data_IF_427975161305
#
_entry.id   IF_427975161305
#
_cell.length_a   1.000
_cell.length_b   1.000
_cell.length_c   1.000
_cell.angle_alpha   90.00
_cell.angle_beta   90.00
_cell.angle_gamma   90.00
#
_symmetry.space_group_name_H-M   'P 1'
#
loop_
_entity.id
_entity.type
_entity.pdbx_description
1 polymer ?
#
# COMPACT_ATOMS: atom_id res chain seq x y z
N UNK A 1 -7.46 -69.14 0.46
CA UNK A 1 -6.60 -69.54 1.47
C UNK A 1 -5.25 -69.28 1.61
N UNK A 2 -5.08 -68.25 3.02
CA UNK A 2 -3.91 -68.42 3.30
C UNK A 2 -3.83 -66.71 3.91
N UNK A 3 -4.28 -66.22 5.16
CA UNK A 3 -3.72 -64.68 5.85
C UNK A 3 -2.73 -65.06 6.01
N UNK A 4 -2.01 -63.09 5.75
CA UNK A 4 -1.00 -63.20 6.04
C UNK A 4 -1.15 -62.30 7.34
N UNK A 5 -0.75 -62.11 8.93
CA UNK A 5 -0.33 -61.23 9.82
C UNK A 5 0.60 -60.41 9.55
N UNK A 6 0.61 -59.19 9.19
CA UNK A 6 1.18 -57.86 9.30
C UNK A 6 1.48 -57.95 10.95
N UNK A 7 2.80 -57.87 10.99
CA UNK A 7 3.27 -57.54 12.81
C UNK A 7 2.95 -56.18 13.00
N UNK A 8 2.15 -55.47 13.85
CA UNK A 8 2.38 -54.08 14.57
C UNK A 8 3.35 -53.91 15.57
N UNK A 9 4.87 -53.53 15.07
CA UNK A 9 5.97 -53.13 15.95
C UNK A 9 5.26 -51.83 16.65
N UNK A 10 4.83 -52.06 17.81
CA UNK A 10 4.89 -50.38 18.98
C UNK A 10 7.02 -50.51 19.02
N UNK A 11 6.82 -49.13 18.65
CA UNK A 11 8.13 -48.41 18.92
C UNK A 11 7.36 -47.29 20.70
N UNK A 12 7.53 -47.94 21.38
CA UNK A 12 7.82 -46.92 22.88
C UNK A 12 8.89 -45.92 22.52
N UNK A 13 8.84 -45.03 21.54
CA UNK A 13 9.67 -43.93 22.39
C UNK A 13 9.00 -43.06 23.21
N UNK A 14 9.17 -43.23 24.60
CA UNK A 14 8.39 -42.09 25.60
C UNK A 14 9.57 -40.86 25.87
N UNK A 15 8.50 -39.85 24.85
CA UNK A 15 9.57 -38.59 24.66
C UNK A 15 8.87 -38.05 26.03
N UNK A 16 9.26 -38.12 27.48
CA UNK A 16 9.09 -37.35 28.88
C UNK A 16 8.86 -35.19 27.88
N UNK A 17 7.74 -35.48 27.86
CA UNK A 17 7.06 -33.84 27.52
C UNK A 17 7.26 -33.26 29.26
N UNK A 18 7.82 -31.83 28.97
CA UNK A 18 8.63 -31.10 30.03
C UNK A 18 7.08 -30.79 30.63
N UNK A 19 6.81 -31.04 32.23
CA UNK A 19 6.10 -31.03 32.93
C UNK A 19 5.62 -29.30 32.65
N UNK A 20 4.11 -29.15 33.05
CA UNK A 20 3.23 -27.84 32.89
C UNK A 20 3.84 -26.64 33.51
N UNK A 21 4.43 -25.86 32.54
CA UNK A 21 5.23 -24.40 33.15
C UNK A 21 4.45 -24.07 34.78
N UNK A 22 5.05 -23.69 35.73
CA UNK A 22 4.49 -22.95 36.77
C UNK A 22 3.59 -22.23 36.69
N UNK A 23 2.81 -21.91 36.87
CA UNK A 23 1.87 -20.13 36.49
C UNK A 23 2.70 -19.10 37.31
N UNK A 24 3.03 -18.12 36.33
CA UNK A 24 3.64 -17.25 37.15
C UNK A 24 3.23 -16.80 38.07
N UNK A 25 4.04 -16.15 38.83
CA UNK A 25 3.54 -15.86 40.47
C UNK A 25 3.93 -14.64 40.45
N UNK A 26 2.91 -13.78 40.83
CA UNK A 26 3.22 -12.09 40.37
C UNK A 26 4.22 -11.78 41.74
N UNK A 27 5.34 -11.67 40.69
CA UNK A 27 6.71 -10.64 41.55
C UNK A 27 6.40 -9.24 42.22
N UNK A 28 5.76 -8.94 43.41
CA UNK A 28 5.09 -7.71 43.99
C UNK A 28 6.94 -6.85 44.58
N UNK A 29 8.03 -7.33 44.08
CA UNK A 29 9.45 -6.16 44.30
C UNK A 29 10.06 -5.57 42.98
N UNK A 30 9.64 -4.73 42.75
CA UNK A 30 10.99 -3.84 41.86
C UNK A 30 12.29 -3.94 41.78
N UNK A 31 12.66 -4.71 40.64
CA UNK A 31 14.41 -4.91 40.82
C UNK A 31 15.06 -3.98 41.02
N UNK A 32 16.20 -3.92 41.62
CA UNK A 32 17.28 -2.62 42.30
C UNK A 32 17.46 -2.18 41.07
N UNK A 33 17.87 -1.19 40.63
CA UNK A 33 17.79 0.13 39.69
C UNK A 33 19.24 -0.26 39.86
N UNK A 34 19.83 -0.45 37.97
CA UNK A 34 21.14 -0.58 38.03
C UNK A 34 21.77 -1.93 36.75
N UNK A 35 20.82 -2.61 36.68
CA UNK A 35 21.30 -3.65 35.97
C UNK A 35 20.97 -3.76 34.57
N UNK A 36 21.94 -3.36 33.36
CA UNK A 36 21.28 -3.57 31.92
C UNK A 36 20.94 -4.58 31.92
N UNK A 37 19.62 -4.30 31.27
CA UNK A 37 18.90 -5.93 30.37
C UNK A 37 19.86 -6.32 29.50
N UNK A 38 20.66 -7.28 29.92
CA UNK A 38 20.69 -8.08 28.72
C UNK A 38 20.29 -8.38 27.76
N UNK A 39 20.29 -7.94 26.29
CA UNK A 39 20.04 -8.16 24.98
C UNK A 39 19.82 -9.49 24.91
N UNK A 40 18.55 -10.34 24.89
CA UNK A 40 18.80 -11.70 24.93
C UNK A 40 19.07 -11.56 23.36
N UNK A 41 19.78 -12.48 22.73
CA UNK A 41 20.09 -12.21 20.97
C UNK A 41 19.06 -13.39 20.54
N UNK A 42 18.65 -13.60 19.67
CA UNK A 42 17.54 -14.28 18.84
C UNK A 42 18.31 -15.68 19.63
N UNK A 43 19.20 -15.92 18.85
CA UNK A 43 20.03 -17.55 18.90
C UNK A 43 20.23 -17.76 20.28
N UNK A 44 20.06 -17.09 21.67
CA UNK A 44 19.72 -17.73 22.53
C UNK A 44 18.32 -18.23 22.94
N UNK A 45 17.69 -18.38 22.26
CA UNK A 45 16.13 -18.49 22.24
C UNK A 45 15.75 -19.88 21.11
N UNK A 46 16.34 -19.46 19.63
CA UNK A 46 16.03 -20.04 18.50
C UNK A 46 17.55 -20.19 18.30
N UNK A 47 17.91 -21.03 17.31
CA UNK A 47 18.39 -21.14 15.88
C UNK A 47 18.81 -20.56 14.86
N UNK A 48 19.26 -20.09 14.27
CA UNK A 48 18.86 -20.41 12.78
C UNK A 48 18.13 -20.87 11.86
N UNK A 49 18.56 -22.65 12.24
CA UNK A 49 18.32 -23.25 11.30
C UNK A 49 16.65 -23.58 11.83
N UNK A 50 16.29 -23.77 13.02
CA UNK A 50 15.22 -23.64 13.70
C UNK A 50 14.23 -22.70 12.74
N UNK A 51 14.86 -21.36 13.26
CA UNK A 51 13.93 -20.22 12.18
C UNK A 51 13.43 -20.27 10.71
N UNK A 52 14.38 -20.64 10.31
CA UNK A 52 14.21 -21.01 8.84
C UNK A 52 13.56 -21.74 8.65
N UNK A 53 13.41 -23.67 9.31
CA UNK A 53 12.82 -24.69 8.84
C UNK A 53 10.82 -24.13 9.73
N UNK A 54 11.21 -22.80 10.83
CA UNK A 54 9.87 -22.68 10.96
C UNK A 54 9.13 -21.75 9.84
N UNK A 55 9.98 -20.71 9.07
CA UNK A 55 9.21 -19.81 8.44
C UNK A 55 8.89 -20.76 7.06
N UNK A 56 9.68 -22.04 6.33
CA UNK A 56 9.59 -22.55 5.42
C UNK A 56 8.11 -23.70 5.22
N UNK A 57 8.16 -24.12 6.79
CA UNK A 57 7.01 -25.15 6.75
C UNK A 57 5.66 -23.77 7.24
N UNK A 58 5.83 -22.51 8.28
CA UNK A 58 4.49 -21.60 7.76
C UNK A 58 4.30 -21.15 6.10
N UNK A 59 5.29 -21.33 5.40
CA UNK A 59 4.80 -20.56 4.12
C UNK A 59 4.40 -21.99 3.44
N UNK A 60 4.65 -22.87 3.54
CA UNK A 60 4.20 -24.27 2.75
C UNK A 60 3.06 -24.30 3.43
N UNK A 61 2.68 -24.30 4.42
CA UNK A 61 1.30 -24.40 4.86
C UNK A 61 0.30 -23.65 4.74
N UNK A 62 0.61 -22.33 4.40
CA UNK A 62 -0.42 -20.97 3.73
C UNK A 62 -0.64 -21.36 2.44
N UNK A 63 -0.07 -22.52 1.79
CA UNK A 63 -0.45 -22.11 0.04
C UNK A 63 -1.58 -23.48 0.69
N UNK A 64 -2.04 -24.08 1.59
CA UNK A 64 -2.97 -25.23 1.78
C UNK A 64 -4.12 -24.99 2.88
N UNK A 65 -5.04 -24.11 2.91
CA UNK A 65 -6.11 -23.24 3.57
C UNK A 65 -6.71 -24.72 4.62
N UNK A 66 -7.18 -25.63 3.72
CA UNK A 66 -7.79 -26.58 3.93
C UNK A 66 -7.04 -27.39 4.85
N UNK A 67 -5.78 -27.60 4.90
CA UNK A 67 -4.98 -28.10 6.25
C UNK A 67 -4.46 -27.60 7.28
N UNK A 68 -4.50 -26.76 6.92
CA UNK A 68 -4.24 -24.96 8.08
C UNK A 68 -4.92 -25.40 8.76
N UNK A 69 -6.91 -25.58 8.57
CA UNK A 69 -8.18 -25.44 9.56
C UNK A 69 -8.11 -26.92 9.80
N UNK A 70 -7.20 -28.20 9.81
CA UNK A 70 -7.51 -29.48 10.17
C UNK A 70 -7.21 -29.04 11.68
N UNK A 71 -7.50 -30.56 12.39
CA UNK A 71 -7.76 -30.84 13.63
C UNK A 71 -5.87 -31.27 14.39
N UNK A 72 -5.33 -31.66 13.08
CA UNK A 72 -3.95 -31.37 13.11
C UNK A 72 -3.27 -29.71 13.19
N UNK A 73 -3.37 -29.44 12.70
CA UNK A 73 -3.04 -27.94 13.15
C UNK A 73 -3.40 -27.22 13.77
N UNK A 74 -3.95 -27.75 15.05
CA UNK A 74 -4.75 -26.68 15.99
C UNK A 74 -4.13 -25.82 16.96
N UNK A 75 -3.12 -26.55 17.16
CA UNK A 75 -1.87 -26.23 18.23
C UNK A 75 -0.93 -25.22 17.42
N UNK A 76 -0.64 -25.83 16.37
CA UNK A 76 0.06 -24.47 15.51
C UNK A 76 -0.78 -23.48 15.36
N UNK A 77 -1.68 -23.30 15.23
CA UNK A 77 -2.92 -21.94 15.04
C UNK A 77 -2.84 -21.30 16.22
N UNK A 78 -2.60 -22.15 17.63
CA UNK A 78 -2.60 -21.03 18.85
C UNK A 78 -1.11 -20.45 19.14
N UNK A 79 -0.48 -21.31 18.55
CA UNK A 79 1.59 -20.52 18.62
C UNK A 79 1.56 -19.50 17.67
N UNK A 80 0.86 -19.69 16.44
CA UNK A 80 0.52 -18.29 15.02
C UNK A 80 0.08 -17.41 15.96
N UNK A 81 -1.36 -17.90 16.62
CA UNK A 81 -1.73 -16.42 16.88
C UNK A 81 -1.25 -15.90 18.61
N UNK A 82 -0.75 -16.48 19.51
CA UNK A 82 0.10 -15.61 20.44
C UNK A 82 1.07 -15.31 20.15
N UNK A 83 2.14 -15.19 19.09
CA UNK A 83 3.34 -15.24 18.77
C UNK A 83 2.58 -13.51 17.57
N UNK A 84 1.62 -13.72 16.84
CA UNK A 84 1.07 -12.44 16.46
C UNK A 84 0.44 -11.54 17.80
N UNK A 85 -0.05 -12.03 18.36
CA UNK A 85 -0.50 -11.36 19.73
C UNK A 85 1.05 -10.71 20.31
N UNK A 86 1.86 -11.38 20.75
CA UNK A 86 2.94 -11.02 20.84
C UNK A 86 3.68 -9.73 20.19
N UNK A 87 3.60 -10.05 18.71
CA UNK A 87 4.41 -8.88 18.13
C UNK A 87 3.29 -7.28 17.87
N UNK A 88 2.34 -8.03 18.26
CA UNK A 88 1.06 -6.58 17.80
C UNK A 88 1.09 -5.82 19.58
N UNK A 89 1.03 -6.60 19.98
CA UNK A 89 0.46 -6.24 21.70
C UNK A 89 2.36 -5.72 22.27
N UNK A 90 3.12 -6.41 22.52
CA UNK A 90 4.21 -5.90 22.75
C UNK A 90 4.09 -6.93 23.91
N UNK A 91 4.88 -7.74 24.27
CA UNK A 91 4.82 -9.00 25.81
C UNK A 91 4.64 -7.90 27.15
N UNK A 92 4.96 -6.95 27.22
CA UNK A 92 5.13 -6.27 28.78
C UNK A 92 4.06 -5.09 29.06
N UNK A 93 3.07 -6.41 28.85
CA UNK A 93 1.85 -5.36 29.39
C UNK A 93 1.84 -4.55 30.98
N UNK A 94 2.73 -4.98 31.17
CA UNK A 94 2.96 -3.47 32.41
C UNK A 94 3.61 -2.68 32.21
N UNK A 95 4.55 -2.57 31.46
CA UNK A 95 5.28 -1.34 31.39
C UNK A 95 4.81 -0.74 29.59
N UNK A 96 3.88 -0.62 29.46
CA UNK A 96 3.06 0.29 28.61
C UNK A 96 3.42 0.10 26.62
N UNK A 97 2.57 -1.11 26.48
CA UNK A 97 2.54 -1.03 24.98
C UNK A 97 2.00 0.16 24.47
N UNK A 98 2.66 1.07 23.31
CA UNK A 98 3.08 2.02 22.68
C UNK A 98 1.55 1.93 22.07
N UNK A 99 0.96 3.31 22.36
CA UNK A 99 -0.27 3.16 21.61
C UNK A 99 -0.94 2.92 20.37
N UNK A 100 0.03 2.89 19.71
CA UNK A 100 0.03 2.16 18.22
C UNK A 100 -0.04 0.97 18.62
N UNK A 101 0.56 -0.06 19.36
CA UNK A 101 0.44 -1.24 19.41
C UNK A 101 -0.92 -1.34 19.63
N UNK A 102 -1.22 -1.18 21.13
CA UNK A 102 -2.52 -1.13 21.55
C UNK A 102 -3.83 -0.86 20.54
N UNK A 103 -3.76 0.56 20.04
CA UNK A 103 -4.99 0.67 18.79
C UNK A 103 -4.69 -0.43 17.21
N UNK A 104 -3.38 -0.65 16.91
CA UNK A 104 -3.71 -2.36 16.28
C UNK A 104 -3.70 -3.20 16.85
N UNK A 105 -3.85 -3.75 17.62
CA UNK A 105 -4.85 -4.56 18.66
C UNK A 105 -6.06 -4.77 18.46
N UNK A 106 -6.17 -3.56 19.00
CA UNK A 106 -8.11 -3.32 18.92
C UNK A 106 -8.42 -3.20 17.68
N UNK A 107 -7.89 -2.87 16.66
CA UNK A 107 -8.70 -2.75 15.37
C UNK A 107 -8.61 -4.02 14.89
N UNK A 108 -7.50 -5.23 15.50
CA UNK A 108 -7.88 -6.29 14.83
C UNK A 108 -8.45 -7.64 15.42
N UNK A 109 -8.99 -6.76 16.80
CA UNK A 109 -9.93 -8.05 17.32
C UNK A 109 -11.63 -6.67 16.97
N UNK A 110 -11.77 -5.77 15.87
CA UNK A 110 -12.49 -5.79 15.97
C UNK A 110 -13.35 -4.75 17.05
N UNK A 111 -12.81 -4.13 18.34
CA UNK A 111 -13.01 -3.52 19.45
C UNK A 111 -13.09 -2.24 18.91
N UNK A 112 -13.79 -1.74 18.36
CA UNK A 112 -13.86 -0.28 17.55
C UNK A 112 -13.98 0.62 18.67
N UNK A 113 -14.73 0.39 19.68
CA UNK A 113 -14.94 1.42 20.65
C UNK A 113 -13.60 1.70 21.25
N UNK A 114 -13.19 0.49 21.75
CA UNK A 114 -10.91 0.72 22.84
C UNK A 114 -10.58 1.46 21.42
N UNK A 115 -10.45 1.17 20.42
CA UNK A 115 -9.64 1.53 19.24
C UNK A 115 -9.72 3.14 19.21
N UNK A 116 -11.31 3.92 19.07
CA UNK A 116 -11.68 5.33 19.38
C UNK A 116 -10.98 5.96 20.54
N UNK A 117 -11.24 5.35 21.69
CA UNK A 117 -10.65 5.61 23.33
C UNK A 117 -8.95 6.01 23.27
N UNK A 118 -8.32 4.67 22.44
CA UNK A 118 -6.92 5.07 22.47
C UNK A 118 -6.47 5.70 21.41
N UNK A 119 -6.98 6.15 20.38
CA UNK A 119 -6.99 7.30 19.13
C UNK A 119 -6.85 8.75 19.65
N UNK A 120 -8.17 8.74 20.83
CA UNK A 120 -8.26 10.43 21.37
C UNK A 120 -7.49 10.24 22.29
N UNK A 121 -6.82 9.24 23.09
CA UNK A 121 -5.47 9.36 23.97
C UNK A 121 -4.29 9.80 23.01
N UNK A 122 -4.14 8.78 21.75
CA UNK A 122 -2.89 9.38 21.20
C UNK A 122 -3.12 11.07 20.70
N UNK A 123 -3.87 11.34 20.38
CA UNK A 123 -4.36 12.78 19.94
C UNK A 123 -4.07 13.66 20.65
N UNK A 124 -4.89 13.44 22.22
CA UNK A 124 -4.52 14.15 23.74
C UNK A 124 -3.70 14.24 23.69
N UNK A 125 -2.28 13.26 23.23
CA UNK A 125 -0.75 13.29 23.97
C UNK A 125 0.00 14.05 22.77
N UNK A 126 -0.32 14.05 21.66
CA UNK A 126 0.38 14.94 20.59
C UNK A 126 1.40 13.75 20.17
N UNK A 127 0.70 12.57 20.48
CA UNK A 127 1.27 11.65 19.48
C UNK A 127 1.19 11.12 17.96
N UNK A 128 2.30 10.96 17.12
CA UNK A 128 1.99 10.76 16.10
C UNK A 128 2.12 9.04 15.76
N UNK A 129 1.21 8.43 14.80
CA UNK A 129 1.54 6.55 15.09
C UNK A 129 2.87 7.18 13.38
N UNK A 130 2.99 5.95 13.78
CA UNK A 130 4.22 5.71 12.35
C UNK A 130 3.54 5.29 11.19
N UNK A 131 3.53 6.01 9.65
CA UNK A 131 3.12 6.30 8.89
C UNK A 131 2.45 4.62 8.44
N UNK A 132 3.65 3.52 8.21
CA UNK A 132 3.18 2.37 8.13
C UNK A 132 1.90 1.90 8.81
N UNK A 133 1.85 2.19 10.04
CA UNK A 133 0.76 2.01 10.97
C UNK A 133 -0.77 2.64 10.43
N UNK A 134 -0.57 3.67 10.14
CA UNK A 134 -1.44 4.19 9.81
C UNK A 134 -2.18 3.98 8.42
N UNK A 135 -1.14 3.41 7.57
CA UNK A 135 -1.62 3.18 6.30
C UNK A 135 -2.22 2.11 6.06
N UNK A 136 -2.25 0.92 7.77
CA UNK A 136 -2.53 -0.22 7.24
C UNK A 136 -4.11 -0.12 8.08
N UNK A 137 -3.99 1.03 9.02
CA UNK A 137 -4.99 1.00 9.69
C UNK A 137 -6.15 1.59 8.72
N UNK A 138 -6.12 2.76 7.78
CA UNK A 138 -6.72 3.20 6.93
C UNK A 138 -7.16 2.07 5.60
N UNK A 139 -6.14 1.48 5.40
CA UNK A 139 -6.52 0.68 4.47
C UNK A 139 -7.47 -0.97 4.57
N UNK A 140 -7.21 -1.27 6.21
CA UNK A 140 -8.25 -2.79 6.64
C UNK A 140 -9.17 -1.93 7.13
N UNK A 141 -9.32 -0.64 7.40
CA UNK A 141 -11.11 -0.38 7.60
C UNK A 141 -11.76 0.22 6.39
N UNK A 142 -11.00 0.65 5.30
CA UNK A 142 -11.83 1.01 3.79
C UNK A 142 -12.49 -0.17 3.22
N UNK A 143 -11.60 -1.81 3.41
CA UNK A 143 -12.13 -2.74 3.11
C UNK A 143 -13.29 -3.18 3.46
N UNK A 144 -13.46 -3.01 4.76
CA UNK A 144 -14.68 -3.03 5.81
C UNK A 144 -15.64 -2.36 6.01
N UNK A 145 -15.69 -0.92 6.02
CA UNK A 145 -16.28 -0.10 5.90
C UNK A 145 -17.47 0.59 4.91
N UNK A 146 -17.31 -0.14 3.83
CA UNK A 146 -18.58 0.11 2.56
C UNK A 146 -18.07 1.26 1.86
N UNK A 147 -17.14 2.08 2.58
CA UNK A 147 -16.94 3.53 1.96
C UNK A 147 -16.80 3.39 0.38
N UNK A 148 -15.60 2.61 0.02
CA UNK A 148 -15.81 2.12 -1.50
C UNK A 148 -16.44 1.59 -2.32
N UNK A 149 -17.52 0.72 -1.55
CA UNK A 149 -18.77 0.65 -2.41
C UNK A 149 -20.04 1.56 -2.45
N UNK A 150 -19.61 2.86 -3.65
CA UNK A 150 -20.76 3.69 -3.77
C UNK A 150 -21.61 2.79 -5.07
N UNK A 151 -23.61 3.25 -4.26
CA UNK A 151 -24.02 2.51 -5.36
C UNK A 151 -24.01 3.01 -6.70
N UNK A 152 -24.24 1.97 -7.68
CA UNK A 152 -23.86 2.71 -9.29
C UNK A 152 -25.08 3.12 -9.56
N UNK A 153 -24.99 4.39 -9.90
CA UNK A 153 -26.12 5.47 -9.80
C UNK A 153 -25.55 6.90 -9.83
N UNK A 154 -26.20 7.88 -10.82
CA UNK A 154 -25.87 9.44 -10.63
C UNK A 154 -26.58 9.97 -9.20
N UNK A 155 -27.81 9.06 -8.96
CA UNK A 155 -28.25 9.95 -7.80
C UNK A 155 -27.75 10.07 -6.36
N UNK A 156 -27.09 10.77 -6.17
CA UNK A 156 -26.30 11.18 -5.39
C UNK A 156 -26.81 10.91 -3.68
N UNK A 157 -27.68 9.96 -3.33
CA UNK A 157 -28.16 9.75 -2.14
C UNK A 157 -27.45 8.49 -1.47
N UNK A 158 -26.43 9.03 -0.38
CA UNK A 158 -25.81 8.12 0.21
C UNK A 158 -26.67 7.11 0.94
N UNK A 159 -26.01 5.62 0.72
CA UNK A 159 -26.83 4.57 0.71
C UNK A 159 -27.50 4.58 2.37
N UNK A 160 -28.10 4.16 2.88
CA UNK A 160 -28.63 3.88 4.54
C UNK A 160 -27.19 3.13 4.79
N UNK A 161 -26.47 3.51 5.97
CA UNK A 161 -25.38 2.52 6.33
C UNK A 161 -25.98 1.47 7.59
N UNK A 162 -25.32 0.62 7.75
CA UNK A 162 -25.69 -0.18 8.81
C UNK A 162 -24.72 0.40 10.14
N UNK A 163 -25.76 0.23 11.35
CA UNK A 163 -25.07 0.60 12.52
C UNK A 163 -23.34 0.42 12.61
N UNK A 164 -22.69 -1.05 12.34
CA UNK A 164 -21.93 -1.21 12.07
C UNK A 164 -20.81 -0.59 11.16
N UNK A 165 -21.42 -0.18 9.84
CA UNK A 165 -20.58 0.70 9.04
C UNK A 165 -20.19 2.10 9.41
N UNK A 166 -21.41 2.33 9.95
CA UNK A 166 -21.27 4.03 10.86
C UNK A 166 -20.62 4.05 11.96
N UNK A 167 -20.32 2.93 12.65
CA UNK A 167 -18.98 2.64 14.12
C UNK A 167 -17.72 2.63 13.39
N UNK A 168 -17.75 2.03 12.27
CA UNK A 168 -16.39 1.33 11.20
C UNK A 168 -15.82 3.32 10.80
N UNK A 169 -16.29 3.76 10.44
CA UNK A 169 -16.62 5.29 9.81
C UNK A 169 -16.19 6.39 11.11
N UNK A 170 -16.50 5.77 12.15
CA UNK A 170 -16.32 6.91 13.13
C UNK A 170 -14.72 6.42 13.91
N UNK A 171 -14.82 5.19 13.36
CA UNK A 171 -12.93 4.88 13.72
C UNK A 171 -11.71 5.35 12.81
N UNK A 172 -12.45 5.55 11.57
CA UNK A 172 -11.98 6.26 10.33
C UNK A 172 -11.90 7.66 10.85
N UNK A 173 -12.72 8.10 10.99
CA UNK A 173 -12.55 9.65 11.13
C UNK A 173 -11.58 9.86 12.13
N UNK A 174 -11.67 9.02 13.17
CA UNK A 174 -10.60 9.14 14.38
C UNK A 174 -9.22 8.69 13.65
N UNK A 175 -9.46 8.00 12.95
CA UNK A 175 -7.40 7.73 12.73
C UNK A 175 -7.07 9.06 11.66
N UNK A 176 -8.12 9.46 10.72
CA UNK A 176 -7.46 10.43 10.15
C UNK A 176 -7.68 11.43 10.83
N UNK A 177 -8.10 12.20 11.74
CA UNK A 177 -7.99 13.34 13.03
C UNK A 177 -6.68 12.95 13.59
N UNK A 178 -6.00 11.77 14.45
CA UNK A 178 -5.21 11.81 14.70
C UNK A 178 -3.66 12.56 13.71
N UNK A 179 -3.82 12.32 13.09
CA UNK A 179 -2.61 12.69 12.15
C UNK A 179 -2.32 14.11 11.87
N UNK A 180 -3.80 14.88 11.94
CA UNK A 180 -3.79 16.57 11.83
C UNK A 180 -3.50 17.31 13.08
N UNK A 181 -3.09 18.29 12.57
CA UNK A 181 -2.61 19.22 13.63
C UNK A 181 -4.26 19.73 14.45
N UNK A 182 -4.08 19.68 15.73
CA UNK A 182 -4.92 20.30 16.54
C UNK A 182 -5.10 21.73 16.09
N UNK A 183 -5.80 22.37 15.65
CA UNK A 183 -6.25 24.18 15.22
C UNK A 183 -6.71 24.67 16.34
N UNK A 184 -6.07 24.94 17.14
CA UNK A 184 -6.38 25.64 18.57
C UNK A 184 -7.31 26.96 18.18
N UNK A 185 -7.24 27.29 16.82
CA UNK A 185 -7.45 29.22 16.46
C UNK A 185 -9.14 28.81 15.84
N UNK A 186 -9.46 27.51 15.22
CA UNK A 186 -10.64 27.70 14.72
C UNK A 186 -11.88 27.79 15.97
N UNK A 187 -12.85 28.24 15.54
CA UNK A 187 -13.95 28.21 16.48
C UNK A 187 -14.75 27.02 15.91
N UNK A 188 -14.60 25.69 16.58
CA UNK A 188 -15.13 24.31 16.64
C UNK A 188 -15.84 24.27 15.16
N UNK A 189 -15.19 23.77 14.11
CA UNK A 189 -15.75 23.11 12.84
C UNK A 189 -16.26 21.91 13.95
N UNK A 190 -17.58 21.51 13.90
CA UNK A 190 -18.42 20.20 15.23
C UNK A 190 -17.24 19.09 15.01
N UNK A 191 -16.54 18.93 15.51
CA UNK A 191 -15.62 17.99 15.53
C UNK A 191 -16.27 16.73 15.71
N UNK A 192 -17.49 16.84 15.60
CA UNK A 192 -18.59 15.53 15.86
C UNK A 192 -19.22 15.07 14.54
N UNK A 193 -19.12 16.31 13.53
CA UNK A 193 -19.63 15.28 12.64
C UNK A 193 -18.44 14.04 12.22
N UNK A 194 -18.99 12.66 11.06
CA UNK A 194 -18.19 11.46 10.40
C UNK A 194 -17.93 12.67 9.40
N UNK A 195 -17.08 12.15 8.77
CA UNK A 195 -16.41 11.62 7.36
C UNK A 195 -17.46 11.86 6.52
N UNK A 196 -17.56 12.84 5.84
CA UNK A 196 -19.21 13.25 5.11
C UNK A 196 -18.50 12.96 3.28
N UNK A 197 -19.21 12.53 2.30
CA UNK A 197 -19.01 12.35 0.71
C UNK A 197 -18.82 14.00 0.47
N UNK A 198 -17.62 14.33 -0.27
CA UNK A 198 -17.57 15.63 -0.89
C UNK A 198 -18.32 15.40 -2.21
N UNK A 199 -18.85 16.56 -3.15
CA UNK A 199 -19.46 16.13 -4.23
C UNK A 199 -18.18 15.61 -5.23
N UNK A 200 -18.52 15.33 -6.59
CA UNK A 200 -17.57 15.00 -7.32
C UNK A 200 -17.28 16.52 -7.96
N UNK A 201 -15.73 16.63 -7.98
CA UNK A 201 -15.52 18.08 -8.35
C UNK A 201 -14.85 17.43 -9.87
N UNK A 202 -15.42 18.27 -10.78
CA UNK A 202 -15.47 17.31 -12.25
C UNK A 202 -15.43 18.78 -12.74
N UNK A 203 -14.35 18.91 -13.63
CA UNK A 203 -13.85 19.77 -14.55
C UNK A 203 -13.40 19.89 -15.98
N UNK A 204 -13.59 18.20 -16.41
CA UNK A 204 -14.24 18.09 -17.89
C UNK A 204 -15.01 18.79 -18.56
N UNK A 205 -14.43 19.50 -20.13
CA UNK A 205 -15.15 19.91 -20.92
C UNK A 205 -16.06 18.78 -20.89
N UNK A 206 -17.38 18.87 -21.38
CA UNK A 206 -18.69 18.26 -22.05
C UNK A 206 -18.29 17.85 -23.49
N UNK A 207 -17.50 17.45 -23.72
CA UNK A 207 -16.53 16.91 -24.87
C UNK A 207 -16.83 15.57 -24.96
N UNK A 208 -16.68 14.65 -26.17
CA UNK A 208 -16.88 13.33 -26.63
C UNK A 208 -15.91 12.75 -26.04
N UNK A 209 -15.97 12.06 -24.64
CA UNK A 209 -14.27 11.13 -24.51
C UNK A 209 -13.78 10.05 -25.53
N UNK A 210 -12.26 10.41 -25.33
CA UNK A 210 -11.55 9.86 -26.26
C UNK A 210 -11.71 7.89 -26.28
N UNK A 211 -12.29 8.03 -27.74
CA UNK A 211 -12.28 6.61 -27.74
C UNK A 211 -11.45 5.18 -27.29
N UNK A 212 -10.52 5.62 -26.08
CA UNK A 212 -9.15 4.83 -26.11
C UNK A 212 -9.57 3.34 -25.59
N UNK A 213 -10.78 3.09 -25.44
CA UNK A 213 -10.79 1.77 -24.33
C UNK A 213 -11.54 0.35 -25.49
N UNK A 214 -12.28 1.51 -27.16
CA UNK A 214 -12.40 0.50 -27.50
C UNK A 214 -11.00 -0.05 -28.30
N UNK A 215 -10.15 0.93 -28.63
CA UNK A 215 -8.88 0.47 -29.65
C UNK A 215 -8.09 -0.13 -28.75
N UNK A 216 -7.98 0.05 -27.36
CA UNK A 216 -7.17 -1.03 -26.79
C UNK A 216 -7.98 -2.77 -26.61
N UNK A 217 -9.19 -2.80 -26.28
CA UNK A 217 -9.79 -4.18 -26.66
C UNK A 217 -9.56 -4.53 -27.79
N UNK A 218 -9.68 -3.91 -29.31
CA UNK A 218 -9.55 -4.45 -30.80
C UNK A 218 -7.70 -4.37 -30.84
N UNK A 219 -6.71 -4.03 -30.07
CA UNK A 219 -5.89 -3.43 -30.39
C UNK A 219 -5.03 -2.44 -31.32
N UNK A 220 -6.51 -1.84 -31.89
CA UNK A 220 -5.90 -0.73 -32.81
C UNK A 220 -5.07 0.42 -31.99
N UNK A 221 -4.93 0.96 -31.04
CA UNK A 221 -4.24 1.58 -30.48
C UNK A 221 -2.42 1.13 -30.76
N UNK A 222 -2.20 -0.02 -30.81
CA UNK A 222 -0.81 -0.45 -31.21
C UNK A 222 -0.41 -0.14 -32.64
N UNK A 223 -1.14 0.33 -33.42
CA UNK A 223 -0.97 0.61 -34.87
C UNK A 223 -1.00 2.42 -34.90
N UNK A 224 -1.35 2.89 -34.02
CA UNK A 224 -0.83 4.60 -34.01
C UNK A 224 0.14 5.08 -33.15
N UNK A 225 0.78 3.77 -32.63
CA UNK A 225 2.35 4.09 -31.97
C UNK A 225 3.46 2.95 -32.40
N UNK A 226 3.78 2.57 -33.69
CA UNK A 226 4.43 1.22 -33.51
C UNK A 226 5.97 1.55 -33.17
N UNK A 227 6.42 2.97 -33.05
CA UNK A 227 7.88 2.91 -32.71
C UNK A 227 8.01 2.67 -31.25
N UNK A 228 6.74 2.78 -30.25
CA UNK A 228 7.02 2.34 -29.33
C UNK A 228 7.04 0.85 -28.65
N UNK A 229 6.76 0.07 -29.41
CA UNK A 229 6.21 -1.37 -29.13
C UNK A 229 8.47 -1.53 -29.08
N UNK A 230 9.22 -1.21 -29.92
CA UNK A 230 10.02 -1.15 -29.77
C UNK A 230 11.29 -0.81 -29.08
N UNK A 231 10.43 0.36 -27.87
CA UNK A 231 11.15 1.55 -27.75
C UNK A 231 11.60 1.04 -26.27
N UNK A 232 10.25 0.54 -25.49
CA UNK A 232 10.40 0.12 -23.90
C UNK A 232 11.86 -1.05 -23.92
N UNK A 233 12.48 -1.22 -22.89
CA UNK A 233 13.20 -2.33 -22.80
C UNK A 233 12.97 -2.34 -21.30
N UNK A 234 14.03 -3.59 -20.73
CA UNK A 234 13.72 -4.10 -19.35
C UNK A 234 14.99 -3.86 -18.55
N UNK A 235 15.20 -2.42 -17.49
CA UNK A 235 16.48 -2.44 -17.05
C UNK A 235 16.57 -3.07 -15.99
N UNK A 236 15.78 -3.52 -14.99
CA UNK A 236 15.30 -4.48 -13.74
C UNK A 236 14.55 -4.99 -13.69
N UNK A 237 14.73 -6.56 -13.21
CA UNK A 237 13.38 -7.27 -12.85
C UNK A 237 13.79 -8.28 -11.53
N UNK A 238 12.56 -8.13 -10.53
CA UNK A 238 12.74 -8.64 -9.49
C UNK A 238 11.62 -9.80 -9.13
N UNK A 239 12.11 -10.86 -9.27
CA UNK A 239 11.40 -12.48 -9.24
C UNK A 239 10.32 -11.63 -8.29
N UNK A 240 8.80 -12.26 -8.36
CA UNK A 240 7.75 -12.63 -7.05
C UNK A 240 8.64 -12.97 -6.04
N UNK A 241 8.74 -14.27 -5.52
CA UNK A 241 9.46 -14.57 -4.43
C UNK A 241 10.40 -13.77 -3.80
N UNK A 242 11.06 -13.06 -4.04
CA UNK A 242 12.08 -11.66 -3.68
C UNK A 242 11.40 -10.56 -3.17
N UNK A 243 10.10 -10.35 -3.78
CA UNK A 243 9.40 -8.71 -2.97
C UNK A 243 8.56 -9.21 -1.83
N UNK A 244 8.63 -8.11 -0.78
CA UNK A 244 7.57 -8.37 -0.04
C UNK A 244 5.92 -8.85 0.00
N UNK A 245 5.68 -9.93 0.57
CA UNK A 245 4.31 -10.42 0.62
C UNK A 245 3.79 -8.92 0.69
N UNK A 246 2.04 -9.25 0.22
CA UNK A 246 1.88 -10.02 -0.35
C UNK A 246 1.82 -10.10 -2.15
N UNK A 247 2.73 -9.52 -2.25
CA UNK A 247 3.15 -9.64 -4.20
C UNK A 247 4.10 -10.27 -4.60
N UNK A 248 2.99 -11.66 -5.29
CA UNK A 248 3.81 -12.72 -5.64
C UNK A 248 4.13 -12.79 -7.44
N UNK A 249 4.18 -11.69 -8.01
CA UNK A 249 4.47 -11.43 -9.53
C UNK A 249 5.51 -10.67 -9.34
N UNK A 250 6.62 -10.70 -10.71
CA UNK A 250 7.32 -10.28 -10.83
C UNK A 250 7.25 -8.55 -11.16
N UNK A 251 8.37 -7.97 -10.64
CA UNK A 251 7.92 -6.54 -10.75
C UNK A 251 8.72 -6.29 -12.05
N UNK A 252 8.27 -5.69 -12.73
CA UNK A 252 9.40 -5.31 -13.60
C UNK A 252 9.53 -3.81 -14.37
N UNK A 253 10.58 -3.62 -14.41
CA UNK A 253 11.32 -2.35 -14.58
C UNK A 253 11.57 -1.56 -16.19
N UNK A 254 10.75 -0.93 -16.96
CA UNK A 254 11.03 -0.63 -17.91
C UNK A 254 11.53 0.81 -18.16
N UNK A 255 13.03 1.15 -19.03
CA UNK A 255 13.00 2.63 -19.47
C UNK A 255 12.48 2.76 -21.26
N UNK A 256 12.78 4.13 -21.59
CA UNK A 256 12.45 4.32 -23.17
C UNK A 256 14.20 4.82 -23.63
N UNK A 257 14.10 4.61 -24.49
CA UNK A 257 15.13 5.36 -25.25
C UNK A 257 14.55 7.02 -25.22
N UNK A 258 15.22 8.14 -25.79
CA UNK A 258 14.70 9.73 -25.82
C UNK A 258 14.09 9.82 -27.02
N UNK A 259 12.84 10.22 -26.72
CA UNK A 259 11.89 10.33 -27.88
C UNK A 259 11.37 9.28 -28.51
N UNK A 260 11.22 8.07 -27.56
CA UNK A 260 10.83 7.16 -27.80
C UNK A 260 9.20 7.02 -27.68
N UNK A 261 8.39 7.71 -26.92
CA UNK A 261 7.36 7.92 -26.57
C UNK A 261 8.06 9.60 -26.34
N UNK A 262 7.25 9.90 -27.80
CA UNK A 262 7.69 11.38 -27.82
C UNK A 262 6.34 12.99 -26.90
N UNK A 263 7.28 13.80 -26.37
CA UNK A 263 6.28 15.08 -25.94
C UNK A 263 6.48 16.11 -27.31
N UNK A 264 5.72 16.90 -27.37
CA UNK A 264 5.77 17.94 -28.48
C UNK A 264 6.43 19.11 -27.38
N UNK A 265 7.22 19.92 -27.93
CA UNK A 265 8.71 21.02 -27.61
C UNK A 265 7.12 21.82 -26.86
N UNK A 266 6.31 22.30 -27.68
CA UNK A 266 5.14 22.95 -27.55
C UNK A 266 4.02 22.26 -27.00
N UNK A 267 3.47 22.26 -25.88
CA UNK A 267 2.28 21.65 -25.23
C UNK A 267 1.10 22.67 -25.67
N UNK A 268 -0.32 21.56 -24.99
CA UNK A 268 -1.46 22.39 -25.04
C UNK A 268 -1.55 23.63 -24.40
N UNK A 269 -2.54 24.46 -24.35
CA UNK A 269 -2.70 25.33 -23.19
C UNK A 269 -3.25 25.02 -21.88
N UNK A 270 -2.37 24.95 -21.05
CA UNK A 270 -2.73 24.46 -19.77
C UNK A 270 -3.46 25.41 -18.82
N UNK A 271 -4.20 24.90 -18.06
CA UNK A 271 -5.17 25.91 -16.98
C UNK A 271 -4.93 25.02 -15.41
N UNK A 272 -4.37 25.82 -14.79
CA UNK A 272 -4.78 25.09 -13.17
C UNK A 272 -5.65 25.59 -12.30
N UNK A 273 -6.18 24.55 -11.45
CA UNK A 273 -7.11 24.76 -10.70
C UNK A 273 -7.04 23.99 -9.17
N UNK A 274 -7.17 24.83 -8.46
CA UNK A 274 -6.96 25.00 -6.29
C UNK A 274 -8.55 24.22 -6.51
N UNK A 275 -8.66 22.79 -5.46
CA UNK A 275 -9.36 22.12 -5.51
C UNK A 275 -10.25 23.02 -4.02
N UNK A 276 -11.33 23.39 -4.07
CA UNK A 276 -11.97 24.38 -3.09
C UNK A 276 -12.04 24.34 -1.76
N UNK A 277 -12.27 22.89 -1.01
CA UNK A 277 -12.01 22.39 -0.78
C UNK A 277 -10.93 21.38 0.21
N UNK A 278 -10.22 20.65 -0.30
CA UNK A 278 -8.77 20.16 -0.16
C UNK A 278 -7.71 20.76 -0.41
N UNK A 279 -7.34 21.08 0.74
CA UNK A 279 -5.95 22.39 0.75
C UNK A 279 -4.70 21.68 -0.21
N UNK A 280 -4.20 21.92 -0.66
CA UNK A 280 -3.04 21.60 -1.55
C UNK A 280 -2.68 20.75 -2.62
N UNK A 281 -4.23 20.49 -2.50
CA UNK A 281 -4.52 19.75 -4.16
C UNK A 281 -5.16 20.40 -5.72
N UNK A 282 -4.60 20.44 -6.46
CA UNK A 282 -4.76 21.00 -7.86
C UNK A 282 -4.98 19.78 -9.24
N UNK A 283 -5.50 20.45 -9.61
CA UNK A 283 -5.99 19.70 -11.09
C UNK A 283 -5.26 21.28 -12.05
N UNK A 284 -4.36 19.84 -12.97
CA UNK A 284 -4.06 20.65 -14.18
C UNK A 284 -4.35 20.41 -15.26
N UNK A 285 -4.89 21.07 -16.08
CA UNK A 285 -5.52 20.19 -17.62
C UNK A 285 -4.81 20.53 -18.22
N UNK A 286 -5.05 19.56 -19.50
CA UNK A 286 -4.14 19.89 -21.04
C UNK A 286 -2.42 19.34 -20.80
N UNK A 287 -2.19 18.80 -20.03
CA UNK A 287 -0.77 18.66 -19.68
C UNK A 287 -0.04 18.41 -20.57
N UNK A 288 -0.95 16.86 -21.52
CA UNK A 288 -0.55 16.17 -22.47
C UNK A 288 -1.87 16.51 -23.73
N UNK A 289 -1.63 16.33 -24.64
CA UNK A 289 -2.47 16.32 -25.91
C UNK A 289 -3.21 15.06 -26.25
N UNK A 290 -4.21 15.25 -26.66
CA UNK A 290 -5.14 13.27 -26.83
C UNK A 290 -3.93 12.43 -27.92
N UNK A 291 -2.33 13.06 -28.85
CA UNK A 291 -2.14 12.04 -29.26
C UNK A 291 -0.66 11.02 -28.70
N UNK A 292 -0.68 12.42 -27.57
CA UNK A 292 0.80 11.95 -26.58
C UNK A 292 0.04 11.15 -25.54
N UNK A 293 -1.09 10.82 -24.93
CA UNK A 293 -1.94 9.96 -24.00
C UNK A 293 -1.66 8.84 -24.64
N UNK A 294 -2.19 8.77 -26.39
CA UNK A 294 -2.53 7.62 -26.59
C UNK A 294 -1.28 7.07 -26.97
N UNK A 295 -0.25 7.92 -27.18
CA UNK A 295 1.06 7.10 -27.36
C UNK A 295 1.91 6.42 -26.38
N UNK A 296 1.32 6.97 -24.83
CA UNK A 296 1.99 6.43 -24.02
C UNK A 296 1.09 5.35 -23.46
N UNK A 297 -0.34 5.08 -23.41
CA UNK A 297 -1.55 3.86 -23.57
C UNK A 297 -1.07 2.62 -24.00
N UNK A 298 -0.53 3.26 -25.94
CA UNK A 298 -0.01 2.45 -26.84
C UNK A 298 1.32 1.70 -26.16
N UNK A 299 2.46 2.37 -25.59
CA UNK A 299 3.50 2.15 -24.70
C UNK A 299 3.32 0.90 -23.86
N UNK A 300 2.18 1.19 -23.23
CA UNK A 300 2.53 0.71 -22.14
C UNK A 300 1.22 -0.98 -22.58
N UNK A 301 0.54 -0.71 -23.16
CA UNK A 301 -0.41 -2.03 -24.05
C UNK A 301 0.60 -3.14 -24.75
N UNK A 302 1.99 -2.56 -25.70
CA UNK A 302 3.35 -3.18 -25.88
C UNK A 302 3.54 -4.26 -25.02
N UNK A 303 4.02 -3.57 -23.88
CA UNK A 303 4.42 -4.13 -23.15
C UNK A 303 3.55 -5.28 -21.63
N UNK A 304 1.89 -5.49 -21.93
CA UNK A 304 1.82 -5.89 -21.39
C UNK A 304 1.29 -5.38 -19.81
N UNK A 305 0.63 -4.87 -19.40
CA UNK A 305 0.06 -4.83 -17.60
C UNK A 305 0.02 -6.04 -16.90
N UNK A 306 0.60 -5.99 -16.37
CA UNK A 306 0.75 -7.41 -15.02
C UNK A 306 0.14 -7.26 -13.85
N UNK A 307 -0.56 -8.30 -13.46
CA UNK A 307 -1.48 -7.40 -12.24
C UNK A 307 -0.63 -7.74 -10.60
N UNK A 308 -1.19 -6.82 -9.99
CA UNK A 308 0.11 -6.62 -8.78
C UNK A 308 -0.90 -6.99 -7.68
N UNK A 309 -1.18 -7.94 -6.85
CA UNK A 309 -1.66 -8.49 -6.10
C UNK A 309 -1.75 -9.90 -6.12
N UNK A 310 -1.90 -10.51 -5.16
CA UNK A 310 -2.18 -12.04 -4.63
C UNK A 310 -3.19 -12.30 -5.55
N UNK A 311 -3.41 -13.85 -6.18
CA UNK A 311 -4.60 -14.61 -6.49
C UNK A 311 -5.53 -14.17 -5.28
N UNK A 312 -6.19 -14.07 -5.80
CA UNK A 312 -7.46 -14.59 -4.67
C UNK A 312 -8.00 -15.98 -4.54
N UNK A 313 -8.30 -16.41 -3.45
CA UNK A 313 -8.31 -17.68 -2.99
C UNK A 313 -9.45 -18.34 -3.76
N UNK A 314 -10.90 -17.36 -4.01
CA UNK A 314 -11.98 -17.98 -5.11
C UNK A 314 -11.75 -18.04 -6.37
N UNK A 315 -10.37 -17.71 -6.83
CA UNK A 315 -10.12 -17.37 -8.52
C UNK A 315 -10.31 -16.37 -8.50
N UNK A 316 -11.00 -15.40 -8.44
CA UNK A 316 -11.26 -14.43 -8.86
C UNK A 316 -10.15 -13.30 -9.46
N UNK A 317 -10.12 -12.97 -10.20
CA UNK A 317 -9.37 -12.00 -10.95
C UNK A 317 -8.90 -10.67 -9.86
N UNK A 318 -8.16 -10.46 -9.55
CA UNK A 318 -7.53 -9.62 -8.42
C UNK A 318 -8.26 -7.78 -9.17
N UNK A 319 -9.03 -7.79 -8.34
CA UNK A 319 -9.93 -6.53 -8.64
C UNK A 319 -9.07 -5.02 -8.34
N UNK A 320 -7.63 -5.20 -8.59
CA UNK A 320 -6.19 -4.26 -8.27
C UNK A 320 -6.10 -4.28 -9.54
N UNK A 321 -5.63 -2.91 -10.10
CA UNK A 321 -5.16 -1.95 -11.13
C UNK A 321 -4.40 -3.27 -11.70
N UNK A 322 -3.76 -3.06 -12.99
CA UNK A 322 -2.79 -3.74 -13.68
C UNK A 322 -2.05 -2.71 -13.46
N UNK A 323 -0.40 -3.13 -13.68
CA UNK A 323 0.60 -1.96 -13.99
C UNK A 323 2.28 -2.49 -14.24
N UNK A 324 2.53 -1.55 -14.54
CA UNK A 324 3.99 -2.03 -15.08
C UNK A 324 4.72 -0.45 -14.75
N UNK A 325 5.93 -0.91 -14.43
CA UNK A 325 7.16 0.14 -13.86
C UNK A 325 7.61 1.27 -14.58
N UNK A 326 7.72 2.35 -14.83
CA UNK A 326 8.69 3.08 -16.04
C UNK A 326 9.82 4.46 -15.85
N UNK A 327 10.67 3.86 -15.80
CA UNK A 327 11.76 5.67 -15.42
C UNK A 327 11.81 6.04 -16.67
N UNK A 328 11.13 6.80 -16.69
CA UNK A 328 11.18 8.12 -17.97
C UNK A 328 12.23 8.43 -18.35
N UNK A 329 12.88 8.60 -19.45
CA UNK A 329 14.11 9.05 -19.94
C UNK A 329 13.42 10.64 -19.78
N UNK A 330 15.10 11.30 -20.36
CA UNK A 330 15.36 12.81 -19.32
C UNK A 330 14.68 13.88 -20.50
N UNK A 331 14.24 13.25 -21.76
CA UNK A 331 13.66 14.21 -22.78
C UNK A 331 12.50 14.32 -22.18
N UNK A 332 11.83 13.18 -22.19
CA UNK A 332 10.25 13.10 -21.70
C UNK A 332 9.79 14.01 -20.41
N UNK A 333 11.12 13.34 -19.54
CA UNK A 333 10.91 14.15 -17.70
C UNK A 333 11.11 15.31 -18.17
N UNK A 334 12.20 15.85 -19.14
CA UNK A 334 12.04 17.77 -19.00
C UNK A 334 10.88 18.55 -19.66
N UNK A 335 10.43 17.85 -20.65
CA UNK A 335 9.36 18.72 -21.61
C UNK A 335 8.03 18.21 -20.29
N UNK A 336 7.88 17.23 -19.66
CA UNK A 336 6.98 17.38 -18.78
C UNK A 336 6.96 17.95 -17.55
N UNK A 337 8.37 18.02 -16.96
CA UNK A 337 8.63 18.95 -16.01
C UNK A 337 8.58 20.41 -16.47
N UNK A 338 8.70 20.80 -17.74
CA UNK A 338 8.60 22.34 -18.03
C UNK A 338 7.23 22.61 -18.16
N UNK A 339 6.03 21.96 -18.59
CA UNK A 339 4.95 22.41 -18.47
C UNK A 339 4.25 22.24 -17.32
N UNK A 340 4.32 21.65 -16.19
CA UNK A 340 3.84 21.09 -14.83
C UNK A 340 4.57 22.35 -13.73
N UNK A 341 6.11 22.90 -14.11
CA UNK A 341 6.64 23.45 -12.78
C UNK A 341 6.25 24.55 -12.75
N UNK A 342 4.99 25.43 -13.48
CA UNK A 342 4.86 26.38 -13.17
C UNK A 342 4.03 26.93 -12.10
N UNK A 343 3.32 25.30 -12.39
CA UNK A 343 2.09 25.12 -11.35
C UNK A 343 2.36 24.53 -9.87
N UNK A 344 3.62 24.41 -9.45
CA UNK A 344 3.78 23.62 -8.55
C UNK A 344 4.60 24.55 -7.82
N UNK A 345 4.52 24.89 -6.22
CA UNK A 345 4.96 25.35 -5.24
C UNK A 345 6.50 25.64 -5.39
N UNK A 346 7.01 26.27 -5.54
CA UNK A 346 8.84 26.71 -5.57
C UNK A 346 9.23 26.10 -4.31
N UNK A 347 8.36 25.92 -2.80
CA UNK A 347 8.69 25.39 -1.39
C UNK A 347 7.86 24.52 -1.04
N UNK A 348 7.95 23.68 -0.39
CA UNK A 348 6.48 23.23 0.35
C UNK A 348 7.36 22.76 1.86
N UNK A 349 6.73 23.36 2.70
CA UNK A 349 7.05 22.92 3.95
C UNK A 349 8.95 23.60 4.37
N UNK A 350 9.37 24.34 4.10
CA UNK A 350 10.37 25.05 3.90
C UNK A 350 11.57 24.05 2.79
N UNK A 351 11.05 22.88 1.75
CA UNK A 351 12.25 22.06 1.41
C UNK A 351 11.77 22.56 0.03
N UNK A 352 13.01 22.93 -0.71
CA UNK A 352 13.09 23.37 -2.44
C UNK A 352 12.24 22.00 -3.14
N UNK A 353 11.64 22.24 -4.18
CA UNK A 353 11.07 21.48 -4.95
C UNK A 353 12.30 21.28 -5.92
N UNK A 354 12.36 20.21 -6.65
CA UNK A 354 13.86 19.58 -7.95
C UNK A 354 13.06 19.21 -8.79
N UNK A 355 11.96 18.65 -8.49
CA UNK A 355 10.99 18.41 -10.42
C UNK A 355 10.32 16.97 -9.66
N UNK A 356 9.94 16.14 -10.26
CA UNK A 356 9.46 14.93 -10.61
C UNK A 356 9.81 13.80 -10.44
N UNK A 357 9.71 12.54 -9.71
CA UNK A 357 10.12 11.56 -9.87
C UNK A 357 10.23 10.93 -10.92
N UNK A 358 11.34 10.70 -11.53
CA UNK A 358 11.62 9.50 -13.13
C UNK A 358 10.57 8.53 -12.74
N UNK A 359 10.46 7.42 -11.85
CA UNK A 359 10.26 6.40 -11.97
C UNK A 359 8.30 6.39 -11.94
N UNK A 360 8.07 6.01 -12.75
CA UNK A 360 5.97 6.19 -13.36
C UNK A 360 6.02 4.36 -12.79
N UNK A 361 4.58 4.85 -12.20
CA UNK A 361 3.79 3.64 -11.98
C UNK A 361 2.47 3.73 -13.03
N UNK A 362 2.63 2.86 -14.45
CA UNK A 362 1.30 3.16 -14.81
C UNK A 362 -0.16 2.17 -15.12
N UNK A 363 -0.98 2.01 -14.98
CA UNK A 363 -2.09 1.96 -14.23
C UNK A 363 -3.10 1.55 -15.31
N UNK A 364 -3.97 0.09 -15.35
CA UNK A 364 -4.86 -0.04 -16.27
C UNK A 364 -6.12 -0.16 -15.35
N UNK A 365 -6.68 0.56 -15.20
CA UNK A 365 -8.19 -0.05 -14.67
C UNK A 365 -8.72 -0.77 -15.98
N UNK A 366 -9.05 -1.88 -15.19
CA UNK A 366 -10.59 -2.62 -15.54
C UNK A 366 -12.04 -2.86 -15.56
N UNK A 367 -13.01 -2.79 -16.13
CA UNK A 367 -14.34 -2.70 -14.88
C UNK A 367 -14.25 -3.65 -14.38
N UNK A 368 -14.60 -2.86 -13.16
CA UNK A 368 -14.69 -3.33 -11.60
C UNK A 368 -13.72 -3.30 -10.71
N UNK A 369 -12.71 -3.07 -11.56
CA UNK A 369 -11.12 -2.04 -10.82
C UNK A 369 -11.58 -1.07 -9.66
N UNK A 370 -10.81 -1.40 -8.58
CA UNK A 370 -11.10 0.07 -7.72
C UNK A 370 -9.48 0.60 -7.32
N UNK A 371 -9.12 1.68 -7.01
CA UNK A 371 -8.45 1.88 -6.02
C UNK A 371 -8.97 2.23 -4.87
N UNK A 372 -8.75 1.91 -3.73
CA UNK A 372 -8.84 1.80 -2.30
C UNK A 372 -8.49 2.97 -1.39
N UNK A 373 -8.74 3.69 -0.76
CA UNK A 373 -8.27 4.42 0.29
C UNK A 373 -6.82 4.06 1.02
N UNK A 374 -5.94 4.70 0.98
CA UNK A 374 -4.72 4.57 0.94
C UNK A 374 -3.76 6.25 1.82
N UNK A 375 -2.89 5.60 2.08
CA UNK A 375 -1.95 7.23 2.64
C UNK A 375 -0.72 6.49 1.37
N UNK A 376 0.03 7.17 0.49
CA UNK A 376 1.11 7.44 -0.16
C UNK A 376 2.49 7.40 1.10
N UNK A 377 3.23 6.47 0.43
CA UNK A 377 4.28 6.60 0.92
C UNK A 377 5.61 7.50 0.16
N UNK A 378 6.23 8.15 0.99
CA UNK A 378 7.57 9.03 0.49
C UNK A 378 8.63 8.32 -0.19
N UNK A 379 8.98 8.81 -1.15
CA UNK A 379 9.71 7.78 -2.09
C UNK A 379 11.38 8.89 -2.46
N UNK A 380 12.28 8.35 -2.70
CA UNK A 380 13.88 8.70 -3.35
C UNK A 380 13.69 9.01 -4.59
N UNK A 381 14.27 10.25 -5.22
CA UNK A 381 14.23 10.23 -6.43
C UNK A 381 14.73 9.01 -7.20
N UNK A 382 14.23 8.46 -8.49
CA UNK A 382 14.99 7.48 -8.96
C UNK A 382 15.72 7.85 -10.19
N UNK A 383 17.41 7.32 -10.82
CA UNK A 383 17.48 7.21 -11.78
C UNK A 383 18.32 5.96 -12.70
N UNK A 384 18.68 6.72 -13.45
CA UNK A 384 19.41 5.55 -14.62
C UNK A 384 20.98 5.76 -14.68
N UNK A 385 22.03 5.12 -14.36
CA UNK A 385 23.05 5.51 -14.44
C UNK A 385 23.96 5.44 -16.35
N UNK A 386 24.41 6.14 -16.58
CA UNK A 386 25.12 6.04 -17.58
C UNK A 386 25.19 4.41 -18.68
N UNK A 387 25.59 4.21 -17.62
CA UNK A 387 25.75 2.42 -18.02
C UNK A 387 24.46 1.72 -18.21
N UNK A 388 23.70 2.45 -17.79
CA UNK A 388 22.00 1.91 -17.50
C UNK A 388 21.55 0.85 -16.31
N UNK A 389 22.62 1.08 -15.31
CA UNK A 389 22.22 0.81 -13.95
C UNK A 389 21.06 1.35 -13.57
N UNK A 390 20.36 0.31 -13.40
CA UNK A 390 18.93 1.54 -12.12
C UNK A 390 19.69 1.80 -10.69
N UNK A 391 19.27 3.12 -10.32
CA UNK A 391 19.36 3.45 -9.36
C UNK A 391 18.12 3.81 -8.46
N UNK A 392 17.84 3.33 -7.14
CA UNK A 392 16.38 3.01 -6.27
C UNK A 392 16.65 4.82 -5.75
N UNK A 393 17.85 5.06 -5.28
CA UNK A 393 17.90 6.83 -4.94
C UNK A 393 19.05 7.18 -4.91
N UNK A 394 18.66 8.01 -6.24
CA UNK A 394 19.76 9.18 -6.56
C UNK A 394 19.95 10.64 -6.40
N UNK A 395 19.44 10.42 -4.80
CA UNK A 395 20.09 11.47 -4.23
C UNK A 395 21.08 12.31 -4.17
N UNK A 396 21.53 13.50 -4.53
CA UNK A 396 22.85 14.27 -4.58
C UNK A 396 23.62 13.90 -2.92
N UNK A 397 24.91 13.35 -2.71
CA UNK A 397 25.68 12.99 -1.68
C UNK A 397 25.69 14.21 -0.76
N UNK A 398 24.98 13.72 0.47
CA UNK A 398 24.68 14.83 1.51
C UNK A 398 23.14 15.69 1.72
N UNK A 399 22.56 15.41 0.36
CA UNK A 399 21.25 16.00 -0.02
C UNK A 399 19.83 15.17 -0.11
N UNK A 400 19.58 14.48 0.43
CA UNK A 400 18.93 13.53 0.80
C UNK A 400 17.69 14.12 -0.17
N UNK A 401 16.62 13.68 -0.59
CA UNK A 401 15.69 14.17 -1.50
C UNK A 401 14.38 13.16 -1.20
N UNK A 402 13.21 13.30 -1.55
CA UNK A 402 12.22 12.61 -0.87
C UNK A 402 10.96 13.11 -1.57
N UNK A 403 9.75 12.43 -2.11
CA UNK A 403 8.81 12.69 -2.23
C UNK A 403 8.14 13.85 -1.38
N UNK A 404 7.15 14.83 -1.37
CA UNK A 404 6.33 15.30 -0.70
C UNK A 404 5.05 15.67 -1.15
N UNK A 405 4.81 15.68 -2.43
CA UNK A 405 3.07 15.56 -3.08
C UNK A 405 3.25 14.15 -4.24
N UNK A 406 1.95 13.74 -4.40
CA UNK A 406 1.63 12.89 -5.50
C UNK A 406 1.10 13.33 -6.54
N UNK A 407 1.86 13.26 -7.96
CA UNK A 407 1.40 13.50 -8.92
C UNK A 407 0.89 12.07 -9.53
N UNK A 408 -0.45 11.99 -10.04
CA UNK A 408 -1.37 11.65 -11.19
C UNK A 408 -1.10 12.23 -12.56
N UNK A 409 -1.37 10.99 -13.14
CA UNK A 409 -1.53 11.79 -14.77
C UNK A 409 -2.32 10.33 -15.21
N UNK A 410 -3.92 11.30 -15.87
CA UNK A 410 -4.74 10.90 -16.43
C UNK A 410 -4.44 10.89 -17.75
N UNK A 411 -4.56 9.67 -18.43
CA UNK A 411 -4.29 9.70 -19.97
C UNK A 411 -5.81 9.23 -20.52
N UNK A 412 -7.00 9.11 -20.19
CA UNK A 412 -7.80 9.00 -20.64
C UNK A 412 -9.30 9.45 -19.73
N UNK A 413 -10.85 9.71 -20.25
CA UNK A 413 -11.81 9.79 -19.54
C UNK A 413 -11.94 8.92 -18.61
#
# INVERSE_FOLDING_TARGET
MTKSKAAKRKRNAQVDLPKKLPKPVPNLTPPPDGVPLESTHLNAVVSDEELDITIETLAALAQYPSLTKSKACKDLRVAVYDFRQTCTTGVNTAEGANLTARITGALADEKYIEARILLAEMRIRGEQPKIGALCRWVRDLDVVSGLSTQPKGHDHVPPERSVKEMEILGVLDAILRVSTPIDTNTNAVDSTNPIAFQSIWDLRPSTTPLPVYASVLDKSILEEAPKSQSALRIIEQTPGPLRKPPNHHPAILFTTTPNAVPLAPVGPSITYHAHPAVPGLGLVLNVLSADECKAIIAAGESVNFLPDAPLREDGDISILAHNFYWIIDTTFHDILWARISPYVPPSINGRMVRGINRRFRVYRYVPGAEYRCHIDGAWPPSGILPDDTYVYDSSPEGKKQSSMYTFLLYLND
#
